data_IF_865351386188
#
_entry.id   IF_865351386188
#
_cell.length_a   1.000
_cell.length_b   1.000
_cell.length_c   1.000
_cell.angle_alpha   90.00
_cell.angle_beta   90.00
_cell.angle_gamma   90.00
#
_symmetry.space_group_name_H-M   'P 1'
#
loop_
_entity.id
_entity.type
_entity.pdbx_description
1 polymer ?
#
# COMPACT_ATOMS: atom_id res chain seq x y z
N UNK A 1 -6.71 -20.41 -11.87
CA UNK A 1 -5.74 -20.80 -10.80
C UNK A 1 -4.58 -19.91 -11.53
N UNK A 2 -4.28 -19.85 -13.14
CA UNK A 2 -3.92 -18.53 -13.82
C UNK A 2 -4.64 -18.51 -15.01
N UNK A 3 -5.30 -17.58 -15.33
CA UNK A 3 -5.52 -17.66 -16.71
C UNK A 3 -4.99 -17.13 -17.82
N UNK A 4 -3.61 -16.84 -17.86
CA UNK A 4 -2.37 -17.01 -18.81
C UNK A 4 -1.23 -18.15 -18.24
N UNK A 5 -0.17 -18.34 -19.11
CA UNK A 5 0.53 -19.03 -19.19
C UNK A 5 1.46 -19.31 -17.70
N UNK A 6 1.63 -19.70 -17.03
CA UNK A 6 2.30 -20.15 -15.70
C UNK A 6 3.88 -19.46 -16.12
N UNK A 7 4.39 -18.44 -16.12
CA UNK A 7 5.93 -17.96 -16.16
C UNK A 7 6.69 -18.31 -15.20
N UNK A 8 7.56 -18.76 -15.49
CA UNK A 8 8.41 -20.01 -14.74
C UNK A 8 9.97 -18.90 -14.90
N UNK A 9 10.47 -18.53 -14.38
CA UNK A 9 11.80 -18.16 -14.60
C UNK A 9 13.14 -19.42 -13.19
N UNK A 10 13.77 -19.99 -14.61
CA UNK A 10 14.66 -21.02 -14.13
C UNK A 10 16.22 -20.36 -13.99
N UNK A 11 16.51 -20.50 -12.73
CA UNK A 11 17.95 -20.30 -12.31
C UNK A 11 18.70 -21.33 -12.16
N UNK A 12 19.75 -21.99 -13.23
CA UNK A 12 20.74 -22.72 -13.46
C UNK A 12 21.68 -22.94 -14.32
N UNK A 13 23.07 -23.00 -13.82
CA UNK A 13 24.07 -22.85 -14.68
C UNK A 13 24.48 -24.54 -15.52
N UNK A 14 23.31 -25.43 -15.06
CA UNK A 14 23.69 -26.76 -15.53
C UNK A 14 22.82 -27.16 -17.21
N UNK A 15 23.71 -27.08 -18.20
CA UNK A 15 22.55 -26.83 -19.09
C UNK A 15 21.33 -28.59 -19.73
N UNK A 16 22.55 -29.54 -19.15
CA UNK A 16 21.62 -30.84 -19.17
C UNK A 16 20.50 -30.87 -18.01
N UNK A 17 20.60 -29.74 -16.94
CA UNK A 17 19.30 -29.49 -15.94
C UNK A 17 18.58 -28.44 -16.31
N UNK A 18 18.90 -27.47 -17.48
CA UNK A 18 17.52 -26.75 -17.85
C UNK A 18 17.53 -27.25 -18.77
N UNK A 19 17.37 -28.08 -19.57
CA UNK A 19 17.40 -28.72 -20.91
C UNK A 19 15.93 -29.96 -19.88
N UNK A 20 16.34 -30.56 -19.18
CA UNK A 20 15.39 -31.59 -18.30
C UNK A 20 14.22 -30.90 -17.94
N UNK A 21 14.51 -29.52 -17.00
CA UNK A 21 13.25 -29.22 -16.25
C UNK A 21 12.26 -28.32 -17.30
N UNK A 22 13.24 -27.49 -18.46
CA UNK A 22 12.31 -26.92 -19.87
C UNK A 22 11.35 -27.96 -20.18
N UNK A 23 11.91 -29.63 -20.53
CA UNK A 23 11.21 -30.31 -21.13
C UNK A 23 10.44 -31.07 -20.14
N UNK A 24 10.24 -31.19 -18.62
CA UNK A 24 9.17 -31.30 -17.71
C UNK A 24 8.13 -30.71 -17.88
N UNK A 25 8.61 -29.52 -17.89
CA UNK A 25 7.13 -28.21 -17.61
C UNK A 25 6.67 -28.01 -19.26
N UNK A 26 7.23 -27.65 -20.35
CA UNK A 26 6.74 -28.06 -21.50
C UNK A 26 5.88 -28.83 -22.22
N UNK A 27 5.97 -30.06 -21.57
CA UNK A 27 4.93 -31.12 -21.54
C UNK A 27 3.99 -31.50 -20.48
N UNK A 28 4.45 -30.53 -19.42
CA UNK A 28 3.10 -30.90 -18.44
C UNK A 28 1.92 -30.52 -18.92
N UNK A 29 0.65 -31.27 -19.09
CA UNK A 29 -0.85 -31.14 -19.04
C UNK A 29 -1.12 -31.28 -17.53
N UNK A 30 -1.72 -29.83 -16.68
CA UNK A 30 -2.29 -29.76 -15.92
C UNK A 30 -3.82 -28.72 -15.78
N UNK A 31 -5.03 -29.59 -15.18
CA UNK A 31 -6.07 -28.89 -15.30
C UNK A 31 -5.64 -27.25 -14.96
N UNK A 32 -5.01 -27.49 -13.83
CA UNK A 32 -4.25 -26.03 -13.05
C UNK A 32 -3.95 -25.03 -13.71
N UNK A 33 -3.22 -25.28 -15.04
CA UNK A 33 -2.20 -24.30 -15.63
C UNK A 33 -3.13 -24.67 -17.38
N UNK A 34 -3.88 -24.26 -17.75
CA UNK A 34 -4.81 -24.95 -18.94
C UNK A 34 -3.69 -24.22 -19.98
N UNK A 35 -3.64 -23.15 -19.81
CA UNK A 35 -2.23 -22.59 -20.78
C UNK A 35 -1.24 -23.05 -20.70
N UNK A 36 -0.57 -23.70 -19.99
CA UNK A 36 0.76 -24.29 -19.85
C UNK A 36 1.16 -23.33 -19.26
N UNK A 37 3.00 -23.45 -19.42
CA UNK A 37 4.21 -23.40 -18.63
C UNK A 37 4.60 -22.37 -19.85
N UNK A 38 5.58 -20.82 -19.39
CA UNK A 38 6.31 -20.35 -19.92
C UNK A 38 7.60 -20.23 -19.22
N UNK A 39 8.81 -21.06 -19.99
CA UNK A 39 10.38 -20.96 -19.28
C UNK A 39 10.96 -20.23 -19.77
N UNK A 40 11.59 -19.42 -18.68
CA UNK A 40 12.47 -18.10 -18.74
C UNK A 40 13.77 -18.96 -18.26
N UNK A 41 14.88 -18.66 -18.75
CA UNK A 41 15.98 -19.62 -17.94
C UNK A 41 17.41 -17.77 -18.21
N UNK A 42 17.87 -18.44 -17.03
CA UNK A 42 19.01 -17.83 -16.42
C UNK A 42 20.46 -18.54 -16.03
N UNK A 43 20.97 -18.27 -16.60
CA UNK A 43 22.39 -19.19 -16.09
C UNK A 43 23.41 -18.68 -14.65
N UNK A 44 22.66 -17.35 -14.51
CA UNK A 44 23.89 -16.49 -13.55
C UNK A 44 22.84 -16.03 -12.22
N UNK A 45 22.61 -15.69 -11.00
CA UNK A 45 22.24 -14.94 -10.26
C UNK A 45 21.49 -13.24 -10.89
N UNK A 46 22.76 -12.77 -11.21
CA UNK A 46 23.00 -11.61 -12.02
C UNK A 46 21.43 -11.73 -13.00
N UNK A 47 21.75 -12.40 -14.04
CA UNK A 47 20.73 -12.24 -15.19
C UNK A 47 19.21 -13.31 -14.41
N UNK A 48 19.30 -13.63 -13.90
CA UNK A 48 17.94 -13.97 -12.97
C UNK A 48 16.82 -12.81 -12.19
N UNK A 49 17.86 -11.96 -11.83
CA UNK A 49 17.17 -11.16 -10.82
C UNK A 49 16.93 -9.38 -11.82
N UNK A 50 17.70 -9.84 -12.90
CA UNK A 50 17.42 -8.47 -14.42
C UNK A 50 16.18 -9.30 -14.84
N UNK A 51 15.77 -10.45 -14.87
CA UNK A 51 14.78 -10.90 -15.77
C UNK A 51 13.39 -11.02 -14.65
N UNK A 52 13.79 -10.96 -13.72
CA UNK A 52 12.45 -10.77 -12.61
C UNK A 52 12.29 -9.35 -12.38
N UNK A 53 13.13 -8.47 -12.72
CA UNK A 53 12.66 -7.17 -12.34
C UNK A 53 12.28 -6.60 -14.04
N UNK A 54 12.18 -7.20 -15.32
CA UNK A 54 11.75 -6.77 -16.15
C UNK A 54 10.21 -7.92 -16.37
N UNK A 55 10.28 -8.64 -16.33
CA UNK A 55 9.49 -9.37 -16.83
C UNK A 55 8.15 -9.69 -15.70
N UNK A 56 6.90 -10.33 -15.80
CA UNK A 56 5.96 -11.04 -14.98
C UNK A 56 5.96 -12.36 -14.66
N UNK A 57 7.32 -12.38 -13.43
CA UNK A 57 7.09 -14.12 -12.98
C UNK A 57 6.00 -14.52 -12.09
N UNK A 58 5.83 -15.11 -12.52
CA UNK A 58 4.86 -16.02 -10.95
C UNK A 58 5.84 -17.00 -10.25
N UNK A 59 6.29 -17.65 -10.62
CA UNK A 59 7.23 -18.34 -9.56
C UNK A 59 9.04 -18.62 -10.60
N UNK A 60 9.80 -18.56 -9.08
CA UNK A 60 11.00 -18.98 -9.60
C UNK A 60 11.51 -20.26 -9.14
N UNK A 61 11.90 -21.52 -9.93
CA UNK A 61 12.84 -22.30 -9.78
C UNK A 61 14.22 -21.99 -9.45
N UNK A 62 15.18 -21.94 -8.33
CA UNK A 62 16.28 -22.24 -7.97
C UNK A 62 17.15 -22.61 -7.77
N UNK A 63 18.73 -22.71 -8.42
CA UNK A 63 19.65 -23.59 -7.50
C UNK A 63 20.12 -22.55 -7.19
N UNK A 64 20.61 -23.22 -5.69
CA UNK A 64 21.28 -22.38 -5.38
C UNK A 64 23.14 -22.63 -5.23
N UNK A 65 23.34 -23.33 -5.97
CA UNK A 65 24.53 -23.44 -6.56
C UNK A 65 25.34 -22.93 -8.23
N UNK A 66 25.61 -21.16 -8.44
CA UNK A 66 25.67 -20.63 -9.00
C UNK A 66 27.01 -19.81 -9.46
N UNK A 67 27.59 -20.03 -10.61
CA UNK A 67 28.80 -19.49 -10.97
C UNK A 67 28.81 -18.21 -10.16
N UNK A 68 28.08 -17.35 -9.83
CA UNK A 68 28.14 -16.08 -9.24
C UNK A 68 27.82 -16.14 -7.90
N UNK A 69 26.76 -16.89 -7.37
CA UNK A 69 26.56 -16.98 -5.87
C UNK A 69 26.20 -18.23 -5.53
N UNK A 70 26.25 -18.18 -4.20
CA UNK A 70 26.17 -20.28 -3.76
C UNK A 70 25.25 -20.12 -1.98
N UNK A 71 24.49 -21.12 -1.84
CA UNK A 71 23.90 -21.48 -0.64
C UNK A 71 22.60 -20.59 -0.66
N UNK A 72 22.71 -20.64 0.95
CA UNK A 72 21.55 -19.28 1.16
C UNK A 72 21.60 -17.88 1.22
N UNK A 73 22.96 -17.47 0.09
CA UNK A 73 22.80 -16.06 -0.37
C UNK A 73 22.63 -15.70 -1.44
N UNK A 74 22.50 -16.64 -2.32
CA UNK A 74 21.69 -16.72 -3.61
C UNK A 74 20.02 -16.69 -2.98
N UNK A 75 19.22 -17.18 -2.42
CA UNK A 75 18.13 -17.39 -2.22
C UNK A 75 18.00 -16.31 -1.50
N UNK A 76 18.63 -15.60 -0.34
CA UNK A 76 18.17 -14.03 0.33
C UNK A 76 18.40 -13.06 -0.58
N UNK A 77 19.26 -13.18 -1.86
CA UNK A 77 19.39 -12.17 -2.67
C UNK A 77 18.49 -11.89 -3.78
N UNK A 78 17.79 -13.07 -4.35
CA UNK A 78 16.50 -13.08 -5.15
C UNK A 78 15.17 -12.98 -4.30
N UNK A 79 15.27 -13.26 -3.22
CA UNK A 79 13.91 -12.62 -2.71
C UNK A 79 14.21 -11.28 -2.28
N UNK A 80 15.22 -10.51 -1.85
CA UNK A 80 15.27 -9.07 -1.74
C UNK A 80 14.78 -8.61 -2.90
N UNK A 81 14.62 -9.11 -4.40
CA UNK A 81 14.52 -8.42 -5.54
C UNK A 81 12.97 -8.46 -5.25
N UNK A 82 12.37 -9.44 -5.42
CA UNK A 82 10.79 -9.77 -6.03
C UNK A 82 10.20 -10.48 -4.64
N UNK A 83 10.39 -9.70 -3.16
CA UNK A 83 9.54 -10.53 -2.18
C UNK A 83 8.10 -10.98 -2.25
N UNK A 84 7.34 -10.95 -3.96
CA UNK A 84 5.87 -11.36 -3.35
C UNK A 84 6.14 -12.53 -4.47
N UNK A 85 7.25 -13.04 -4.86
CA UNK A 85 7.46 -13.95 -5.88
C UNK A 85 7.72 -15.53 -5.31
N UNK A 86 7.14 -16.34 -5.34
CA UNK A 86 7.42 -17.67 -4.68
C UNK A 86 8.16 -18.20 -5.22
N UNK A 87 9.48 -18.67 -4.49
CA UNK A 87 11.03 -19.25 -4.85
C UNK A 87 11.03 -20.62 -4.38
N UNK A 88 10.98 -21.45 -5.40
CA UNK A 88 10.99 -23.02 -5.07
C UNK A 88 13.42 -23.49 -5.21
N UNK A 89 13.07 -23.81 -4.34
CA UNK A 89 14.98 -24.15 -4.55
C UNK A 89 15.19 -25.47 -5.27
N UNK A 90 15.74 -25.59 -5.60
CA UNK A 90 16.92 -27.20 -6.22
C UNK A 90 17.59 -27.08 -5.19
N UNK A 91 17.81 -28.69 -4.60
CA UNK A 91 18.29 -29.52 -3.81
C UNK A 91 19.33 -30.35 -3.83
N UNK A 92 20.18 -30.78 -4.05
CA UNK A 92 20.99 -32.44 -3.67
C UNK A 92 20.67 -32.51 -2.72
N UNK A 93 20.09 -33.46 -2.54
CA UNK A 93 19.28 -34.30 -1.43
C UNK A 93 19.83 -34.92 -0.05
N UNK A 94 21.21 -34.47 -0.32
CA UNK A 94 22.02 -35.22 0.70
C UNK A 94 21.98 -34.20 1.88
N UNK A 95 21.63 -33.15 1.71
CA UNK A 95 21.73 -32.24 3.36
C UNK A 95 20.33 -31.96 3.90
N UNK A 96 19.58 -32.68 4.60
CA UNK A 96 18.50 -32.79 5.16
C UNK A 96 18.32 -31.07 5.99
N UNK A 97 19.48 -30.42 7.27
CA UNK A 97 20.10 -29.62 6.92
C UNK A 97 19.13 -28.05 6.57
N UNK A 98 19.70 -28.50 5.18
CA UNK A 98 19.94 -27.38 4.17
C UNK A 98 18.23 -27.34 3.86
N UNK A 99 17.37 -28.10 3.55
CA UNK A 99 15.61 -28.09 3.59
C UNK A 99 15.46 -27.41 4.51
N UNK A 100 15.46 -27.64 5.87
CA UNK A 100 15.11 -26.55 6.89
C UNK A 100 15.28 -25.38 6.74
N UNK A 101 16.52 -25.65 6.83
CA UNK A 101 17.09 -23.37 6.46
C UNK A 101 16.64 -23.22 5.20
N UNK A 102 16.20 -23.77 4.27
CA UNK A 102 15.31 -22.92 2.91
C UNK A 102 14.14 -22.98 3.65
N UNK A 103 13.07 -23.92 4.21
CA UNK A 103 12.09 -23.51 4.86
C UNK A 103 11.75 -22.28 5.84
N UNK A 104 13.46 -22.08 6.65
CA UNK A 104 12.83 -21.19 7.79
C UNK A 104 13.41 -19.85 7.18
N UNK A 105 14.12 -19.86 6.04
CA UNK A 105 14.29 -18.65 5.12
C UNK A 105 13.03 -18.16 4.16
N UNK A 106 12.06 -19.00 4.35
CA UNK A 106 10.86 -18.48 3.87
C UNK A 106 10.96 -18.74 2.18
N UNK A 107 11.45 -19.33 1.74
CA UNK A 107 11.39 -20.56 0.86
C UNK A 107 10.04 -21.32 0.28
N UNK A 108 9.02 -21.17 -0.33
CA UNK A 108 7.75 -22.24 -0.85
C UNK A 108 7.77 -23.46 -0.83
N UNK A 109 8.89 -23.94 -0.98
CA UNK A 109 9.29 -25.03 -0.91
C UNK A 109 10.45 -25.62 -1.70
N UNK A 110 11.26 -26.68 -1.01
CA UNK A 110 12.22 -27.06 -1.73
C UNK A 110 12.25 -28.54 -2.60
N UNK A 111 12.86 -28.53 -3.70
CA UNK A 111 12.70 -29.72 -4.74
C UNK A 111 14.23 -30.73 -5.08
N UNK A 112 13.86 -32.00 -4.92
CA UNK A 112 15.11 -32.75 -5.31
C UNK A 112 15.78 -32.49 -6.40
N UNK A 113 16.95 -32.23 -6.59
CA UNK A 113 18.08 -32.47 -7.89
C UNK A 113 18.31 -34.01 -8.45
N UNK A 114 17.91 -34.42 -9.20
CA UNK A 114 18.12 -35.71 -9.92
C UNK A 114 16.84 -36.59 -9.75
N UNK A 115 15.92 -36.09 -8.96
CA UNK A 115 15.00 -37.20 -8.11
C UNK A 115 13.35 -36.53 -9.09
N UNK A 116 13.22 -35.49 -9.65
CA UNK A 116 12.25 -34.77 -10.52
C UNK A 116 11.36 -35.44 -10.87
N UNK A 117 10.09 -35.31 -10.88
CA UNK A 117 9.30 -35.87 -11.64
C UNK A 117 8.15 -34.73 -12.24
N UNK A 118 7.49 -34.49 -13.42
CA UNK A 118 6.80 -33.40 -14.13
C UNK A 118 5.47 -33.99 -12.61
N UNK A 119 5.38 -34.51 -12.15
CA UNK A 119 3.86 -34.50 -11.51
C UNK A 119 4.49 -33.42 -9.87
N UNK A 120 5.62 -34.12 -9.64
CA UNK A 120 6.27 -33.47 -8.28
C UNK A 120 6.62 -32.25 -8.87
N UNK A 121 7.17 -31.53 -9.79
CA UNK A 121 7.57 -29.96 -10.23
C UNK A 121 6.21 -29.19 -10.25
N UNK A 122 5.22 -29.75 -11.25
CA UNK A 122 3.49 -29.14 -11.43
C UNK A 122 3.18 -28.92 -9.91
N UNK A 123 2.89 -29.79 -9.10
CA UNK A 123 2.16 -29.90 -7.66
C UNK A 123 3.16 -29.03 -6.78
N UNK A 124 4.72 -28.83 -6.84
CA UNK A 124 5.48 -28.09 -6.14
C UNK A 124 5.04 -26.41 -6.77
N UNK A 125 4.85 -25.91 -7.83
CA UNK A 125 4.65 -24.96 -8.33
C UNK A 125 3.24 -24.18 -8.31
N UNK A 126 2.08 -25.18 -8.11
CA UNK A 126 0.92 -25.00 -7.38
C UNK A 126 0.78 -25.19 -6.40
N UNK A 127 1.48 -25.11 -5.35
CA UNK A 127 1.86 -25.11 -3.76
C UNK A 127 2.16 -24.18 -3.70
N UNK A 128 2.67 -23.43 -4.59
CA UNK A 128 3.67 -22.21 -3.81
C UNK A 128 3.21 -20.72 -4.01
N UNK A 129 2.46 -21.52 -5.27
CA UNK A 129 1.19 -20.03 -6.22
C UNK A 129 0.34 -19.64 -5.03
N UNK A 130 -0.86 -21.22 -4.47
CA UNK A 130 -1.46 -21.38 -3.73
C UNK A 130 -1.28 -20.81 -2.51
N UNK A 131 -0.28 -20.46 -2.24
CA UNK A 131 0.48 -20.03 -1.07
C UNK A 131 0.47 -18.63 -0.95
N UNK A 132 1.08 -18.43 -1.77
CA UNK A 132 0.96 -16.95 -2.65
C UNK A 132 -0.54 -16.25 -2.17
N UNK A 133 -1.16 -16.82 -3.04
CA UNK A 133 -2.57 -15.80 -3.36
C UNK A 133 -3.18 -16.19 -1.87
N UNK A 134 -3.00 -17.03 -0.81
CA UNK A 134 -3.45 -17.51 0.60
C UNK A 134 -2.68 -15.94 1.27
N UNK A 135 -1.54 -16.07 1.04
CA UNK A 135 -0.73 -14.66 1.99
C UNK A 135 -1.51 -13.39 1.13
N UNK A 136 -1.70 -13.18 0.52
CA UNK A 136 -2.17 -12.01 -0.25
C UNK A 136 -3.47 -11.64 0.08
N UNK A 137 -4.10 -12.92 0.25
CA UNK A 137 -5.48 -12.59 0.95
C UNK A 137 -5.79 -12.74 2.15
N UNK A 138 -4.99 -12.92 3.12
CA UNK A 138 -4.94 -12.68 4.56
C UNK A 138 -4.15 -10.89 5.10
N UNK A 139 -3.34 -10.95 4.10
CA UNK A 139 -3.07 -9.19 4.01
C UNK A 139 -4.18 -8.46 3.97
N UNK A 140 -4.66 -8.84 2.80
CA UNK A 140 -6.60 -7.41 2.16
C UNK A 140 -7.34 -7.91 3.41
N UNK A 141 -7.43 -9.08 3.23
CA UNK A 141 -8.63 -9.18 4.91
C UNK A 141 -7.66 -8.15 6.02
N UNK A 142 -6.79 -8.49 6.36
CA UNK A 142 -5.88 -7.50 7.30
C UNK A 142 -6.15 -5.96 7.44
N UNK A 143 -5.49 -5.45 6.44
CA UNK A 143 -5.93 -4.13 5.65
C UNK A 143 -7.06 -3.73 5.90
N UNK A 144 -7.76 -4.47 5.16
CA UNK A 144 -9.69 -3.93 5.32
C UNK A 144 -10.10 -3.75 6.56
N UNK A 145 -10.00 -4.62 7.66
CA UNK A 145 -10.14 -4.52 9.08
C UNK A 145 -9.59 -3.51 9.88
N UNK A 146 -7.92 -3.36 9.53
CA UNK A 146 -7.62 -2.32 10.09
C UNK A 146 -7.96 -0.35 9.43
N UNK A 147 -8.37 -0.77 7.93
CA UNK A 147 -8.87 0.97 7.50
C UNK A 147 -10.57 0.89 8.45
N UNK A 148 -11.08 -0.25 8.43
CA UNK A 148 -12.47 -0.02 9.15
C UNK A 148 -12.33 0.21 10.61
N UNK A 149 -11.19 -0.10 11.21
CA UNK A 149 -11.51 0.30 12.90
C UNK A 149 -10.68 1.76 12.39
N UNK A 150 -10.54 2.07 12.22
CA UNK A 150 -9.21 3.50 11.74
C UNK A 150 -11.01 4.75 11.82
N UNK A 151 -11.32 4.31 10.24
CA UNK A 151 -12.95 4.71 10.06
C UNK A 151 -13.58 4.91 11.19
N UNK A 152 -13.86 3.60 12.46
CA UNK A 152 -14.79 3.28 12.86
C UNK A 152 -14.32 4.72 14.00
N UNK A 153 -12.74 4.57 14.72
CA UNK A 153 -12.31 5.41 15.86
C UNK A 153 -12.42 7.37 15.41
N UNK A 154 -12.81 7.04 13.88
CA UNK A 154 -12.76 8.82 13.65
C UNK A 154 -13.76 9.09 14.03
N UNK A 155 -15.62 8.70 14.15
CA UNK A 155 -16.71 8.28 13.87
C UNK A 155 -16.90 8.84 15.32
N UNK A 156 -15.96 7.81 16.09
CA UNK A 156 -16.20 7.38 17.91
C UNK A 156 -15.63 9.38 18.50
N UNK A 157 -14.55 9.44 17.76
CA UNK A 157 -13.69 10.98 17.95
C UNK A 157 -15.13 12.08 17.81
N UNK A 158 -15.47 12.12 16.53
CA UNK A 158 -16.68 12.41 16.34
C UNK A 158 -17.78 12.97 16.95
N UNK A 159 -18.41 11.67 17.37
CA UNK A 159 -19.36 11.19 18.57
C UNK A 159 -19.24 11.99 19.79
N UNK A 160 -17.84 11.47 20.60
CA UNK A 160 -17.50 12.13 21.80
C UNK A 160 -16.98 12.84 22.05
N UNK A 161 -16.30 14.42 21.01
CA UNK A 161 -15.90 15.52 20.75
C UNK A 161 -17.37 16.75 21.57
N UNK A 162 -17.62 16.17 22.88
CA UNK A 162 -18.86 16.86 23.14
C UNK A 162 -18.34 17.90 24.08
N UNK A 163 -16.93 18.14 24.20
CA UNK A 163 -16.81 19.40 25.46
C UNK A 163 -16.34 20.62 25.43
N UNK A 164 -15.29 20.88 24.15
CA UNK A 164 -15.21 21.91 23.36
C UNK A 164 -16.03 22.40 22.46
N UNK A 165 -16.99 22.15 21.60
CA UNK A 165 -18.05 22.47 20.88
C UNK A 165 -19.23 23.27 21.47
N UNK A 166 -19.94 22.24 22.56
CA UNK A 166 -21.14 22.45 23.32
C UNK A 166 -20.75 23.93 24.18
N UNK A 167 -19.28 24.11 24.16
CA UNK A 167 -19.52 25.18 25.10
C UNK A 167 -19.31 26.59 24.54
N UNK A 168 -19.38 26.73 23.46
CA UNK A 168 -19.30 28.28 22.39
C UNK A 168 -20.20 27.99 21.52
N UNK A 169 -21.43 29.02 22.34
CA UNK A 169 -22.72 29.43 21.38
C UNK A 169 -22.42 29.96 20.21
N UNK A 170 -22.92 29.44 19.00
CA UNK A 170 -22.90 29.62 17.59
C UNK A 170 -21.61 28.91 16.76
N UNK A 171 -21.05 27.58 17.06
CA UNK A 171 -20.32 27.05 16.62
C UNK A 171 -21.00 25.59 15.95
N UNK A 172 -21.84 25.89 16.10
CA UNK A 172 -22.70 24.09 15.37
C UNK A 172 -21.74 23.99 14.42
N UNK A 173 -21.62 22.41 14.36
CA UNK A 173 -20.84 21.64 13.21
C UNK A 173 -21.36 22.03 11.99
N UNK A 174 -20.88 22.38 10.82
CA UNK A 174 -20.48 23.02 9.66
C UNK A 174 -21.99 21.99 9.09
N UNK A 175 -21.55 20.86 9.54
CA UNK A 175 -22.56 19.73 8.38
C UNK A 175 -23.93 19.83 8.95
N UNK A 176 -24.14 20.42 10.15
CA UNK A 176 -25.63 20.54 10.54
C UNK A 176 -25.74 22.10 10.43
N UNK A 177 -25.34 22.89 10.36
CA UNK A 177 -25.79 24.29 10.12
C UNK A 177 -25.79 24.60 8.67
N UNK A 178 -24.82 24.20 7.30
CA UNK A 178 -24.98 24.85 6.19
C UNK A 178 -24.65 23.40 5.61
N UNK A 179 -25.64 22.20 5.03
CA UNK A 179 -25.34 21.07 4.86
C UNK A 179 -24.62 20.82 3.13
N UNK A 180 -25.29 21.75 2.50
CA UNK A 180 -25.00 22.07 0.91
C UNK A 180 -23.43 22.33 1.11
N UNK A 181 -22.85 22.86 1.23
CA UNK A 181 -21.79 24.09 1.60
C UNK A 181 -20.22 22.88 2.55
N UNK A 182 -21.25 22.02 2.92
CA UNK A 182 -20.26 21.03 3.70
C UNK A 182 -20.38 19.61 2.70
N UNK A 183 -20.87 19.30 2.07
CA UNK A 183 -21.06 18.69 0.85
C UNK A 183 -19.86 18.59 -0.37
N UNK A 184 -19.87 20.46 -0.39
CA UNK A 184 -18.77 20.97 -1.37
C UNK A 184 -17.40 20.74 -0.74
N UNK A 185 -17.13 21.28 0.51
CA UNK A 185 -16.01 20.86 1.56
C UNK A 185 -15.51 19.67 1.15
N UNK A 186 -15.81 18.63 1.03
CA UNK A 186 -15.84 16.75 1.17
C UNK A 186 -15.39 16.61 -0.18
N UNK A 187 -16.40 16.88 -1.48
CA UNK A 187 -15.67 16.96 -2.97
C UNK A 187 -14.30 17.32 -2.47
N UNK A 188 -14.65 18.89 -2.68
CA UNK A 188 -13.01 19.32 -2.80
C UNK A 188 -11.75 18.65 -1.53
N UNK A 189 -11.96 18.65 -0.60
CA UNK A 189 -10.87 17.63 -0.09
C UNK A 189 -10.68 16.22 -0.48
N UNK A 190 -11.75 15.56 -0.72
CA UNK A 190 -11.70 13.94 -1.78
C UNK A 190 -11.44 14.51 -2.71
N UNK A 191 -11.16 15.47 -4.20
CA UNK A 191 -10.48 15.85 -5.16
C UNK A 191 -8.91 16.42 -4.49
N UNK A 192 -8.26 16.77 -3.42
CA UNK A 192 -7.37 16.89 -3.47
C UNK A 192 -6.56 15.78 -2.55
N UNK A 193 -7.56 14.66 -2.02
CA UNK A 193 -6.96 13.61 -1.99
C UNK A 193 -6.20 12.64 -3.27
N UNK A 194 -7.02 12.74 -4.54
CA UNK A 194 -6.39 12.32 -5.55
C UNK A 194 -5.46 12.91 -6.52
N UNK A 195 -5.21 14.57 -6.15
CA UNK A 195 -4.18 15.27 -6.77
C UNK A 195 -3.15 14.76 -5.85
N UNK A 196 -3.09 14.38 -4.47
CA UNK A 196 -1.93 14.22 -3.74
C UNK A 196 -1.39 12.64 -4.01
N UNK A 197 -2.39 11.38 -4.41
CA UNK A 197 -1.76 10.30 -5.13
C UNK A 197 -0.98 10.37 -6.27
N UNK A 198 -1.65 11.45 -7.24
CA UNK A 198 -0.96 11.37 -8.57
C UNK A 198 0.19 12.17 -8.11
N UNK A 199 0.48 13.08 -7.54
CA UNK A 199 1.61 13.94 -6.94
C UNK A 199 2.83 12.54 -6.37
N UNK A 200 2.24 11.87 -5.44
CA UNK A 200 2.79 10.69 -4.89
C UNK A 200 3.58 9.35 -5.93
N UNK A 201 2.43 9.65 -6.89
CA UNK A 201 2.66 8.31 -7.85
C UNK A 201 3.42 8.82 -8.84
N UNK A 202 3.47 10.01 -9.43
CA UNK A 202 4.16 10.49 -10.60
C UNK A 202 4.76 11.31 -10.48
N UNK A 203 5.24 12.23 -9.10
CA UNK A 203 6.33 13.51 -9.05
C UNK A 203 5.20 14.82 -9.21
N UNK A 204 4.07 14.69 -10.04
CA UNK A 204 3.92 15.89 -10.27
C UNK A 204 3.52 17.04 -9.20
N UNK A 205 3.93 18.09 -9.87
CA UNK A 205 3.42 19.20 -8.71
C UNK A 205 2.06 19.96 -9.03
N UNK A 206 1.16 19.39 -8.24
CA UNK A 206 -0.27 19.90 -8.20
C UNK A 206 -0.59 20.62 -7.14
N UNK A 207 0.39 21.54 -6.77
CA UNK A 207 0.41 22.11 -5.62
C UNK A 207 -0.99 22.09 -4.75
N UNK A 208 -0.90 20.94 -3.66
CA UNK A 208 -1.86 20.43 -3.17
C UNK A 208 -1.72 21.36 -1.65
N UNK A 209 -0.34 21.77 -1.01
CA UNK A 209 -0.48 22.66 -0.08
C UNK A 209 -1.31 23.82 -0.20
N UNK A 210 -1.44 24.50 -1.36
CA UNK A 210 -1.96 25.91 -1.57
C UNK A 210 -2.97 26.00 -1.32
N UNK A 211 -4.00 24.53 -1.98
CA UNK A 211 -4.90 24.27 -2.42
C UNK A 211 -5.55 24.19 -0.93
N UNK A 212 -5.11 23.01 -0.14
CA UNK A 212 -5.09 22.53 1.33
C UNK A 212 -5.11 23.95 2.26
N UNK A 213 -4.45 25.04 2.18
CA UNK A 213 -4.50 26.25 2.58
C UNK A 213 -5.60 27.21 2.61
N UNK A 214 -5.95 26.86 0.99
CA UNK A 214 -7.56 27.72 0.49
C UNK A 214 -8.65 26.75 1.35
N UNK A 215 -8.45 25.78 1.24
CA UNK A 215 -9.53 25.03 1.81
C UNK A 215 -9.54 25.64 3.68
N UNK A 216 -8.81 24.87 4.50
CA UNK A 216 -8.99 25.80 5.77
C UNK A 216 -9.07 27.19 5.93
N UNK A 217 -8.92 27.72 4.96
CA UNK A 217 -9.29 29.19 5.38
C UNK A 217 -10.60 29.06 5.07
N UNK A 218 -11.43 28.50 4.24
CA UNK A 218 -12.72 28.38 3.85
C UNK A 218 -13.78 28.11 5.12
N UNK A 219 -12.63 27.15 5.53
CA UNK A 219 -13.64 25.71 6.56
C UNK A 219 -13.27 27.25 8.01
N UNK A 220 -11.98 27.94 8.36
CA UNK A 220 -12.25 28.72 8.77
C UNK A 220 -13.38 29.99 8.94
N UNK A 221 -13.28 30.48 7.75
CA UNK A 221 -14.75 31.68 7.70
C UNK A 221 -15.89 31.34 7.93
N UNK A 222 -16.03 29.91 7.97
CA UNK A 222 -17.47 29.31 8.12
C UNK A 222 -17.57 28.34 9.93
N UNK A 223 -16.49 29.13 10.52
CA UNK A 223 -16.09 29.15 11.90
C UNK A 223 -16.17 27.34 12.42
N UNK A 224 -15.66 26.80 11.61
CA UNK A 224 -15.26 25.47 11.26
C UNK A 224 -14.15 24.90 12.42
N UNK A 225 -14.46 23.79 12.99
CA UNK A 225 -13.34 23.39 14.16
C UNK A 225 -12.75 22.07 13.64
N UNK A 226 -11.59 21.72 14.44
CA UNK A 226 -11.22 20.41 14.31
C UNK A 226 -12.36 19.25 13.85
N UNK A 227 -13.13 19.20 14.64
CA UNK A 227 -14.20 18.24 14.19
C UNK A 227 -14.85 18.45 12.96
N UNK A 228 -15.11 19.29 12.51
CA UNK A 228 -15.61 19.03 10.91
C UNK A 228 -14.54 19.05 10.26
N UNK A 229 -13.26 18.93 10.37
CA UNK A 229 -12.11 18.55 9.51
C UNK A 229 -12.33 17.33 9.85
N UNK A 230 -12.18 16.51 10.87
CA UNK A 230 -12.47 15.39 10.73
C UNK A 230 -13.59 14.74 10.07
N UNK A 231 -14.62 15.37 10.20
CA UNK A 231 -15.91 14.59 9.41
C UNK A 231 -16.09 14.50 7.82
N UNK A 232 -15.60 15.70 7.39
CA UNK A 232 -14.80 16.28 5.72
C UNK A 232 -14.14 14.83 5.92
N UNK A 233 -12.43 15.09 6.36
CA UNK A 233 -11.82 13.96 6.21
C UNK A 233 -12.63 12.23 5.79
N UNK A 234 -13.37 11.91 6.99
CA UNK A 234 -13.91 10.76 7.17
C UNK A 234 -14.68 10.04 5.99
N UNK A 235 -15.84 11.75 5.67
CA UNK A 235 -16.64 11.38 4.75
C UNK A 235 -16.05 11.26 3.48
N UNK A 236 -14.90 12.01 2.98
CA UNK A 236 -13.99 11.89 1.54
C UNK A 236 -13.41 10.28 1.48
N UNK A 237 -12.96 9.75 3.09
CA UNK A 237 -12.13 8.74 3.03
C UNK A 237 -12.99 7.80 2.07
N UNK A 238 -14.07 7.72 3.25
CA UNK A 238 -15.02 6.54 2.48
C UNK A 238 -15.63 7.04 1.09
N UNK A 239 -16.03 8.33 0.62
CA UNK A 239 -16.21 8.48 -0.59
C UNK A 239 -15.57 7.58 -1.80
N UNK A 240 -13.93 7.87 -1.44
CA UNK A 240 -12.48 7.51 -2.71
C UNK A 240 -12.65 6.20 -1.91
N UNK A 241 -12.56 5.86 -0.89
CA UNK A 241 -11.91 4.40 -0.55
C UNK A 241 -13.15 2.96 -1.15
N UNK A 242 -14.28 3.64 -1.65
CA UNK A 242 -15.63 2.88 -2.01
C UNK A 242 -15.47 2.31 -3.62
N UNK A 243 -15.54 0.97 -3.63
CA UNK A 243 -15.29 0.49 -5.05
C UNK A 243 -13.79 0.44 -5.37
N UNK A 244 -13.23 0.85 -5.03
CA UNK A 244 -12.06 0.70 -5.64
C UNK A 244 -10.91 -0.77 -5.16
N UNK A 245 -9.75 -0.81 -5.65
CA UNK A 245 -8.97 -2.18 -5.06
C UNK A 245 -8.19 -2.08 -4.23
N UNK A 246 -7.77 -2.83 -3.16
CA UNK A 246 -7.32 -2.07 -1.68
C UNK A 246 -5.93 -1.62 -1.68
N UNK A 247 -4.88 -1.70 -3.06
CA UNK A 247 -3.95 -1.07 -2.81
C UNK A 247 -4.20 0.53 -3.23
N UNK A 248 -5.23 0.82 -4.03
CA UNK A 248 -5.62 2.10 -4.00
C UNK A 248 -6.32 2.86 -2.89
N UNK A 249 -7.65 1.98 -2.29
CA UNK A 249 -8.14 2.28 -1.02
C UNK A 249 -6.60 2.25 0.28
N UNK A 250 -5.67 1.89 0.51
CA UNK A 250 -4.77 1.85 1.12
C UNK A 250 -3.62 3.03 1.02
N UNK A 251 -3.74 3.65 -0.05
CA UNK A 251 -2.90 4.73 -0.59
C UNK A 251 -3.98 6.15 -0.07
N UNK A 252 -5.09 6.34 -0.30
CA UNK A 252 -5.75 6.98 -0.10
C UNK A 252 -6.00 7.42 1.55
N UNK A 253 -6.20 6.11 2.23
CA UNK A 253 -6.02 6.58 3.55
C UNK A 253 -4.51 6.81 4.09
N UNK A 254 -3.72 6.63 3.74
CA UNK A 254 -2.17 6.94 3.80
C UNK A 254 -1.36 8.34 3.67
N UNK A 255 -2.13 8.76 2.52
CA UNK A 255 -2.58 10.40 1.74
C UNK A 255 -3.12 11.28 2.32
N UNK A 256 -4.06 10.68 2.77
CA UNK A 256 -5.46 11.02 3.43
C UNK A 256 -5.21 11.43 4.61
N UNK A 257 -4.09 11.03 5.65
CA UNK A 257 -3.76 10.85 6.89
C UNK A 257 -3.12 12.26 6.94
N UNK A 258 -1.95 12.58 6.30
CA UNK A 258 -1.19 13.53 6.11
C UNK A 258 -1.79 14.86 5.79
N UNK A 259 -2.23 14.70 4.79
CA UNK A 259 -3.72 16.06 4.43
C UNK A 259 -4.53 16.01 5.46
N UNK A 260 -4.60 15.36 6.25
CA UNK A 260 -5.81 15.73 7.48
C UNK A 260 -4.90 16.46 8.29
N UNK A 261 -3.55 16.03 8.65
CA UNK A 261 -2.87 16.80 9.62
C UNK A 261 -2.57 18.10 9.49
N UNK A 262 -2.16 18.51 7.72
CA UNK A 262 -1.83 19.94 7.73
C UNK A 262 -2.91 20.62 7.01
N UNK A 263 -4.33 20.31 7.31
CA UNK A 263 -5.50 20.74 7.23
C UNK A 263 -5.46 21.28 8.47
N UNK A 264 -5.83 20.49 9.50
CA UNK A 264 -5.61 20.86 11.14
C UNK A 264 -4.65 21.99 11.47
N UNK A 265 -3.29 22.10 11.19
CA UNK A 265 -2.09 22.84 11.37
C UNK A 265 -2.35 24.17 10.75
N UNK A 266 -3.08 24.21 9.13
CA UNK A 266 -3.68 25.21 7.96
C UNK A 266 -4.86 25.66 9.06
N UNK A 267 -5.87 25.56 9.54
CA UNK A 267 -6.96 25.61 10.16
C UNK A 267 -6.75 26.36 11.76
N UNK A 268 -5.65 25.96 12.55
CA UNK A 268 -4.86 26.46 13.79
C UNK A 268 -4.34 27.75 13.46
N UNK A 269 -3.61 27.60 12.28
CA UNK A 269 -2.71 29.12 11.68
C UNK A 269 -3.48 30.22 11.06
N UNK A 270 -4.90 30.21 10.73
CA UNK A 270 -5.89 30.91 10.54
C UNK A 270 -6.49 31.49 11.79
N UNK A 271 -7.18 30.13 12.55
CA UNK A 271 -6.83 31.28 13.98
C UNK A 271 -6.48 32.01 14.77
N UNK A 272 -5.06 31.18 14.69
CA UNK A 272 -4.45 31.75 15.26
C UNK A 272 -3.89 33.80 14.84
N UNK A 273 -4.12 33.45 13.46
CA UNK A 273 -3.97 35.14 12.65
C UNK A 273 -5.18 35.69 13.24
N UNK A 274 -6.34 35.14 12.90
CA UNK A 274 -7.65 35.91 13.36
C UNK A 274 -7.95 37.08 14.63
N UNK A 275 -7.23 35.32 15.74
CA UNK A 275 -7.64 36.08 16.87
C UNK A 275 -6.43 36.75 17.55
N UNK A 276 -5.82 36.55 17.19
CA UNK A 276 -4.38 37.73 17.48
C UNK A 276 -4.51 39.20 16.90
N UNK A 277 -5.37 39.16 15.40
CA UNK A 277 -5.78 40.46 14.97
C UNK A 277 -7.10 41.20 15.38
N UNK A 278 -7.35 40.52 15.93
CA UNK A 278 -8.95 40.54 17.06
C UNK A 278 -8.32 41.72 18.13
N UNK A 279 -7.47 41.07 18.96
CA UNK A 279 -6.85 41.28 19.94
C UNK A 279 -5.22 42.79 19.54
N UNK A 280 -5.13 43.12 18.66
CA UNK A 280 -4.55 43.96 17.99
C UNK A 280 -5.64 45.37 17.70
N UNK A 281 -6.97 45.08 17.42
CA UNK A 281 -7.66 45.74 17.27
C UNK A 281 -8.61 46.26 18.61
N UNK A 282 -8.81 45.83 19.26
CA UNK A 282 -9.44 45.67 20.84
C UNK A 282 -8.24 46.57 21.49
N UNK A 283 -6.85 46.41 21.35
CA UNK A 283 -5.75 47.15 22.28
C UNK A 283 -5.58 48.82 21.98
N UNK A 284 -6.20 48.91 20.36
CA UNK A 284 -6.33 50.06 19.61
C UNK A 284 -7.16 50.94 20.47
N UNK A 285 -8.24 50.06 20.07
CA UNK A 285 -9.48 50.75 20.55
C UNK A 285 -9.48 51.46 22.36
N UNK A 286 -8.96 50.34 22.98
CA UNK A 286 -8.91 51.14 24.39
C UNK A 286 -8.06 52.07 24.48
N UNK A 287 -6.70 52.06 23.82
CA UNK A 287 -5.82 53.34 23.98
C UNK A 287 -6.10 54.53 23.23
N UNK A 288 -7.24 54.67 22.51
CA UNK A 288 -7.99 56.10 22.25
C UNK A 288 -9.27 56.49 23.76
N UNK A 289 -9.50 55.51 24.23
CA UNK A 289 -10.77 55.37 25.28
C UNK A 289 -9.32 55.86 26.49
N UNK A 290 -8.38 55.49 26.68
CA UNK A 290 -8.04 55.90 27.86
C UNK A 290 -6.95 57.63 27.18
N UNK A 291 -6.68 57.93 26.46
CA UNK A 291 -6.21 59.07 26.09
C UNK A 291 -7.19 60.12 26.11
N UNK A 292 -8.59 59.80 26.39
CA UNK A 292 -9.83 61.17 25.68
C UNK A 292 -10.41 61.08 27.36
N UNK A 293 -9.55 61.83 28.08
CA UNK A 293 -9.87 62.22 29.37
C UNK A 293 -8.84 62.96 30.43
#
# INVERSE_FOLDING_TARGET
>A
MLDHPCRVLLVEDDPDDLEKLHNLLANAKSPSFSQGFDVICAETLDQGQQQLAQEDIDVVLLDLMLPDSRGMNTLNQMQNVAPEVPIIVQTVLEDEAIAVKVLELGSCGCLPKGKLDRNLLVYAIRSALERRQQLAALEEELNSSRQEQEIQLLEQLIAGSTHLSNQLPGWEPIGQRIPDVFEELVQGYGDLMDEALEQSAYKVDCQVSQKLSTLAEQVGLLKGTPRDIIEIHTQALKQKTQGVGLRKAQAYTREGRFLLLELMGNLATYYRRYFIGLNKINLAKNYDEINSK
#
